data_IF_537960592486
#
_entry.id   IF_537960592486
#
_cell.length_a   1.000
_cell.length_b   1.000
_cell.length_c   1.000
_cell.angle_alpha   90.00
_cell.angle_beta   90.00
_cell.angle_gamma   90.00
#
_symmetry.space_group_name_H-M   'P 1'
#
loop_
_entity.id
_entity.type
_entity.pdbx_description
1 polymer ?
#
# COMPACT_ATOMS: atom_id res chain seq x y z
N UNK A 1 -18.17 -19.04 10.63
CA UNK A 1 -17.37 -18.72 11.60
C UNK A 1 -16.36 -18.09 10.54
N UNK A 2 -15.76 -16.49 10.91
CA UNK A 2 -15.41 -15.20 9.56
C UNK A 2 -13.91 -15.84 10.32
N UNK A 3 -12.92 -16.24 9.23
CA UNK A 3 -11.61 -16.25 9.26
C UNK A 3 -10.91 -14.95 9.30
N UNK A 4 -10.16 -15.08 10.65
CA UNK A 4 -9.21 -13.76 10.68
C UNK A 4 -8.08 -13.51 9.63
N UNK A 5 -7.80 -12.46 8.91
CA UNK A 5 -6.54 -12.05 8.34
C UNK A 5 -5.84 -11.38 8.72
N UNK A 6 -4.45 -12.14 8.24
CA UNK A 6 -3.39 -11.37 8.69
C UNK A 6 -2.84 -9.92 7.60
N UNK A 7 -2.04 -8.80 7.94
CA UNK A 7 -2.12 -8.03 6.62
C UNK A 7 -0.81 -6.90 7.06
N UNK A 8 0.53 -8.42 7.18
CA UNK A 8 1.93 -7.55 7.49
C UNK A 8 2.45 -6.53 6.72
N UNK A 9 2.68 -5.29 7.39
CA UNK A 9 3.18 -4.08 6.57
C UNK A 9 4.55 -4.28 6.62
N UNK A 10 4.80 -3.95 5.34
CA UNK A 10 6.49 -3.67 4.80
C UNK A 10 7.07 -2.72 4.97
N UNK A 11 7.02 -2.01 5.78
CA UNK A 11 7.18 -0.55 6.53
C UNK A 11 8.62 -1.14 7.09
N UNK A 12 8.44 -1.84 7.85
CA UNK A 12 9.48 -2.43 8.57
C UNK A 12 10.38 -3.43 7.88
N UNK A 13 10.58 -3.69 7.16
CA UNK A 13 11.44 -4.81 6.46
C UNK A 13 12.53 -4.01 5.81
N UNK A 14 13.44 -4.79 5.13
CA UNK A 14 14.38 -4.42 4.80
C UNK A 14 14.41 -4.17 3.80
N UNK A 15 14.27 -2.65 3.34
CA UNK A 15 13.75 -1.88 1.52
C UNK A 15 15.10 -2.54 0.62
N UNK A 16 15.95 -3.29 0.99
CA UNK A 16 17.42 -3.41 0.09
C UNK A 16 16.78 -4.99 -0.54
N UNK A 17 16.02 -5.47 -0.15
CA UNK A 17 15.52 -6.91 -0.09
C UNK A 17 14.14 -7.22 -0.55
N UNK A 18 13.14 -6.29 -0.72
CA UNK A 18 12.03 -6.02 -0.42
C UNK A 18 11.16 -7.14 -1.14
N UNK A 19 11.38 -7.88 -2.12
CA UNK A 19 11.16 -8.90 -3.10
C UNK A 19 11.35 -10.13 -2.54
N UNK A 20 12.28 -10.50 -1.67
CA UNK A 20 12.56 -11.70 -0.72
C UNK A 20 11.52 -10.90 0.23
N UNK A 21 11.25 -10.32 0.78
CA UNK A 21 11.03 -10.37 2.26
C UNK A 21 9.08 -10.43 1.95
N UNK A 22 8.93 -10.01 0.95
CA UNK A 22 7.49 -10.23 0.63
C UNK A 22 7.21 -11.67 0.71
N UNK A 23 8.11 -12.93 -0.15
CA UNK A 23 8.62 -14.29 -0.61
C UNK A 23 8.11 -14.89 0.71
N UNK A 24 8.90 -14.33 2.08
CA UNK A 24 9.12 -14.96 3.65
C UNK A 24 7.59 -14.60 4.29
N UNK A 25 7.27 -13.32 3.70
CA UNK A 25 6.24 -13.18 4.35
C UNK A 25 4.83 -14.24 4.00
N UNK A 26 5.01 -14.17 2.63
CA UNK A 26 3.64 -15.09 2.29
C UNK A 26 4.08 -16.86 2.63
N UNK A 27 5.70 -17.14 2.94
CA UNK A 27 5.85 -18.38 3.33
C UNK A 27 5.35 -18.83 5.12
N UNK A 28 5.24 -17.59 5.65
CA UNK A 28 4.79 -17.72 6.99
C UNK A 28 3.27 -17.45 7.62
N UNK A 29 2.26 -17.00 5.66
CA UNK A 29 1.55 -17.61 5.66
C UNK A 29 0.53 -15.78 5.97
N UNK A 30 1.27 -14.77 5.60
CA UNK A 30 0.27 -14.00 5.34
C UNK A 30 -1.03 -13.78 4.00
N UNK A 31 -2.07 -13.35 4.56
CA UNK A 31 -3.18 -13.48 3.87
C UNK A 31 -2.96 -11.64 2.74
N UNK A 32 -2.57 -10.66 3.28
CA UNK A 32 -2.17 -9.37 2.59
C UNK A 32 -1.18 -9.29 2.78
N UNK A 33 -0.39 -8.19 2.04
CA UNK A 33 0.51 -7.53 2.17
C UNK A 33 0.34 -5.87 2.04
N UNK A 34 0.58 -5.23 3.29
CA UNK A 34 -0.26 -4.16 3.80
C UNK A 34 1.46 -3.08 3.55
N UNK A 35 1.00 -1.85 2.75
CA UNK A 35 1.98 -1.22 2.53
C UNK A 35 1.75 0.39 2.50
N UNK A 36 2.18 0.83 3.48
CA UNK A 36 2.33 1.96 4.20
C UNK A 36 3.39 3.28 3.64
N UNK A 37 2.33 3.67 2.29
CA UNK A 37 2.92 5.00 1.93
C UNK A 37 3.03 6.55 2.47
N UNK A 38 4.08 6.62 2.92
CA UNK A 38 3.87 8.25 3.08
C UNK A 38 4.91 9.13 2.60
N UNK A 39 4.46 10.71 2.30
CA UNK A 39 5.10 11.11 1.27
C UNK A 39 5.89 12.29 1.89
N UNK A 40 6.49 12.67 3.25
CA UNK A 40 6.75 13.56 3.80
C UNK A 40 6.07 14.50 3.81
N UNK A 41 4.98 14.95 3.63
CA UNK A 41 4.37 16.44 3.76
C UNK A 41 3.26 15.71 4.55
N UNK A 42 2.13 14.94 4.26
CA UNK A 42 1.21 14.85 5.06
C UNK A 42 1.67 13.97 6.41
N UNK A 43 2.27 13.39 6.33
CA UNK A 43 3.15 12.78 7.36
C UNK A 43 4.77 12.83 7.48
N UNK A 44 5.37 12.87 8.82
CA UNK A 44 6.86 13.20 8.49
C UNK A 44 7.67 12.30 7.59
N UNK A 45 7.30 10.98 7.52
CA UNK A 45 8.14 9.94 7.17
C UNK A 45 7.69 9.44 5.59
N UNK A 46 8.96 9.68 4.63
CA UNK A 46 8.78 9.87 3.35
C UNK A 46 9.25 7.69 2.84
N UNK A 47 8.01 7.04 2.49
CA UNK A 47 8.31 5.88 2.19
C UNK A 47 8.48 5.25 0.74
N UNK A 48 7.40 4.84 0.15
CA UNK A 48 7.79 4.65 -1.33
C UNK A 48 6.42 4.95 -2.25
N UNK A 49 6.47 4.99 -3.39
CA UNK A 49 6.12 4.81 -4.47
C UNK A 49 5.53 4.26 -5.52
N UNK A 50 4.59 4.32 -6.59
CA UNK A 50 4.11 3.75 -7.50
C UNK A 50 5.16 2.48 -8.43
N UNK A 51 6.11 2.98 -8.48
CA UNK A 51 7.42 2.67 -9.17
C UNK A 51 8.07 1.10 -8.27
N UNK A 52 7.86 1.00 -7.07
CA UNK A 52 8.43 0.19 -6.16
C UNK A 52 7.83 -0.97 -6.25
N UNK A 53 5.78 -0.33 -5.89
CA UNK A 53 4.83 -1.64 -5.71
C UNK A 53 4.68 -1.88 -6.89
N UNK A 54 4.80 -1.49 -8.38
CA UNK A 54 4.87 -2.07 -9.86
C UNK A 54 5.55 -3.39 -9.63
N UNK A 55 7.03 -3.11 -9.24
CA UNK A 55 7.99 -3.84 -9.05
C UNK A 55 7.87 -4.95 -8.44
N UNK A 56 7.38 -5.06 -7.09
CA UNK A 56 7.08 -5.95 -5.91
C UNK A 56 5.78 -6.79 -6.43
N UNK A 57 5.04 -6.92 -7.46
CA UNK A 57 4.04 -7.20 -7.93
C UNK A 57 4.45 -8.57 -8.31
N UNK A 58 5.38 -8.61 -9.19
CA UNK A 58 6.03 -9.86 -9.88
C UNK A 58 6.61 -11.17 -8.77
N UNK A 59 6.43 -10.57 -7.53
CA UNK A 59 7.31 -11.63 -6.40
C UNK A 59 6.25 -12.28 -5.49
N UNK A 60 4.70 -11.56 -5.68
CA UNK A 60 3.60 -12.74 -5.09
C UNK A 60 2.35 -12.43 -6.18
N UNK A 61 1.24 -12.83 -5.61
CA UNK A 61 -0.64 -12.99 -5.95
C UNK A 61 -0.99 -12.55 -4.76
N UNK A 62 -0.58 -12.38 -3.38
CA UNK A 62 -0.69 -11.70 -2.61
C UNK A 62 -1.46 -10.51 -2.73
N UNK A 63 -2.72 -10.05 -2.08
CA UNK A 63 -3.55 -8.65 -2.57
C UNK A 63 -2.34 -7.55 -1.53
N UNK A 64 -2.10 -6.47 -2.32
CA UNK A 64 -1.35 -5.41 -1.67
C UNK A 64 -2.40 -4.40 -0.98
N UNK A 65 -2.85 -4.24 -0.13
CA UNK A 65 -3.43 -3.52 0.97
C UNK A 65 -2.43 -1.94 1.13
N UNK A 66 -2.85 -1.12 -0.33
CA UNK A 66 -2.21 -0.11 0.29
C UNK A 66 -2.67 1.44 1.21
N UNK A 67 -2.26 1.65 1.83
CA UNK A 67 -2.60 2.72 2.98
C UNK A 67 -1.79 3.96 2.54
N UNK A 68 -3.09 5.06 1.94
CA UNK A 68 -2.28 5.74 1.04
C UNK A 68 -2.19 7.44 2.52
N UNK A 69 -0.71 7.62 3.14
CA UNK A 69 -0.61 8.90 3.99
C UNK A 69 0.06 9.47 3.41
N UNK A 70 -0.33 10.39 2.06
CA UNK A 70 -0.19 11.25 1.07
C UNK A 70 -1.04 12.02 1.40
N UNK A 71 -0.74 13.76 0.83
CA UNK A 71 -1.73 14.86 0.57
C UNK A 71 -0.90 15.29 -0.50
N UNK A 72 -1.90 15.91 -1.89
CA UNK A 72 -3.38 15.32 -2.05
C UNK A 72 -3.64 14.17 -2.48
N UNK A 73 -4.62 13.55 -1.86
CA UNK A 73 -4.40 11.90 -2.09
C UNK A 73 -4.96 11.68 -3.37
N UNK A 74 -5.90 12.35 -3.72
CA UNK A 74 -6.99 12.37 -5.34
C UNK A 74 -5.79 12.63 -6.57
N UNK A 75 -4.86 13.01 -6.22
CA UNK A 75 -3.35 12.73 -7.70
C UNK A 75 -3.16 11.66 -7.94
N UNK A 76 -2.94 10.80 -6.89
CA UNK A 76 -2.65 9.16 -7.06
C UNK A 76 -2.89 8.31 -6.88
N UNK A 77 -4.21 8.59 -6.35
CA UNK A 77 -5.16 7.41 -6.18
C UNK A 77 -4.95 6.30 -7.75
N UNK A 78 -5.11 6.12 -8.67
CA UNK A 78 -4.91 5.87 -9.83
C UNK A 78 -4.00 5.40 -10.06
N UNK A 79 -2.40 6.29 -9.84
CA UNK A 79 -1.57 6.06 -10.28
C UNK A 79 -1.01 4.58 -9.31
N UNK A 80 -1.34 4.33 -8.04
CA UNK A 80 -1.22 3.27 -7.05
C UNK A 80 -2.43 1.94 -7.53
N UNK A 81 -3.16 2.46 -7.90
CA UNK A 81 -4.15 1.51 -8.17
C UNK A 81 -3.42 0.42 -9.48
N UNK A 82 -2.89 1.29 -10.55
CA UNK A 82 -2.32 0.54 -11.89
C UNK A 82 -1.16 -0.10 -11.26
N UNK A 83 -0.36 0.52 -10.42
CA UNK A 83 0.88 -0.14 -10.00
C UNK A 83 0.95 -1.44 -9.55
N UNK A 84 -0.59 -2.16 -8.78
CA UNK A 84 -0.91 -3.06 -8.26
C UNK A 84 -1.54 -3.22 -7.10
N UNK A 85 -2.22 -2.22 -6.59
CA UNK A 85 -3.31 -2.15 -5.18
C UNK A 85 -4.13 -3.14 -5.48
N UNK A 86 -4.74 -3.51 -4.75
CA UNK A 86 -5.97 -3.91 -4.91
C UNK A 86 -7.04 -3.50 -3.88
N UNK A 87 -6.28 -2.92 -2.25
CA UNK A 87 -7.10 -2.54 -1.72
C UNK A 87 -6.42 -1.21 -1.10
N UNK A 88 -7.14 -0.02 -1.62
CA UNK A 88 -6.59 1.36 -1.03
C UNK A 88 -7.36 2.20 -0.22
N UNK A 89 -6.68 2.03 0.94
CA UNK A 89 -6.84 2.94 2.01
C UNK A 89 -6.64 4.44 2.33
N UNK A 90 -7.11 5.41 2.29
CA UNK A 90 -7.12 7.14 2.73
C UNK A 90 -7.91 7.51 3.60
N UNK A 91 -7.32 9.28 4.09
CA UNK A 91 -7.23 9.48 5.26
C UNK A 91 -8.65 11.01 4.61
N UNK A 92 -9.50 11.08 5.19
CA UNK A 92 -10.68 12.12 5.00
C UNK A 92 -9.45 13.48 4.86
N UNK A 93 -8.31 13.89 5.68
CA UNK A 93 -7.94 14.91 6.30
C UNK A 93 -6.96 15.23 5.11
N UNK A 94 -6.74 14.24 4.23
CA UNK A 94 -5.97 14.72 3.51
C UNK A 94 -6.40 14.69 1.55
N UNK A 95 -8.18 14.92 1.45
CA UNK A 95 -8.71 15.68 0.54
C UNK A 95 -9.53 16.29 1.01
N UNK A 96 -9.66 17.19 -0.37
CA UNK A 96 -10.72 18.50 0.25
C UNK A 96 -12.09 17.65 -0.60
N UNK A 97 -12.21 16.76 -1.07
CA UNK A 97 -13.42 16.38 -1.45
C UNK A 97 -13.18 14.84 -1.10
N UNK A 98 -13.58 14.04 -0.07
CA UNK A 98 -14.10 12.81 0.42
C UNK A 98 -14.37 11.84 -0.43
N UNK A 99 -15.87 12.46 -0.57
CA UNK A 99 -16.69 11.55 -1.87
C UNK A 99 -16.39 10.91 -3.14
N UNK A 100 -15.54 12.50 -3.91
CA UNK A 100 -14.87 12.48 -4.86
C UNK A 100 -13.60 11.45 -5.00
N UNK A 101 -12.95 11.79 -4.22
CA UNK A 101 -11.40 10.44 -3.74
C UNK A 101 -11.78 9.08 -3.93
N UNK A 102 -13.08 8.91 -2.80
CA UNK A 102 -13.93 7.14 -2.64
C UNK A 102 -14.29 6.86 -3.76
N UNK A 103 -14.87 7.84 -4.62
CA UNK A 103 -14.73 6.98 -6.45
C UNK A 103 -14.31 6.44 -7.28
N UNK A 104 -12.86 7.06 -7.11
CA UNK A 104 -11.16 6.73 -7.66
C UNK A 104 -11.07 5.65 -7.45
N UNK A 105 -11.37 5.58 -6.33
CA UNK A 105 -10.92 3.93 -5.72
C UNK A 105 -12.20 3.17 -6.08
#
# INVERSE_FOLDING_TARGET
>A
MQKIKISPSILAADFSNLGLEIKKLKKAGADLIHVDVMDGHFVPNLTIGPPIIKSLRKYTRIPFDVHLMISPVHKYIKSYADAGADIITIHPEATNNLKKSVKLI
#
